data_IF_945758223667
#
_entry.id   IF_945758223667
#
_cell.length_a   1.000
_cell.length_b   1.000
_cell.length_c   1.000
_cell.angle_alpha   90.00
_cell.angle_beta   90.00
_cell.angle_gamma   90.00
#
_symmetry.space_group_name_H-M   'P 1'
#
loop_
_entity.id
_entity.type
_entity.pdbx_description
1 polymer ?
#
# COMPACT_ATOMS: atom_id res chain seq x y z
N UNK A 1 1.27 -49.84 -32.69
CA UNK A 1 1.95 -49.04 -31.50
C UNK A 1 2.42 -48.18 -31.68
N UNK A 2 2.51 -46.53 -32.08
CA UNK A 2 3.41 -45.42 -32.31
C UNK A 2 3.36 -45.05 -30.73
N UNK A 3 4.76 -44.68 -29.95
CA UNK A 3 4.35 -44.03 -28.92
C UNK A 3 4.94 -42.65 -29.22
N UNK A 4 3.96 -41.61 -28.77
CA UNK A 4 4.27 -40.33 -28.09
C UNK A 4 4.26 -39.78 -27.16
N UNK A 5 5.57 -39.62 -26.53
CA UNK A 5 6.52 -38.71 -25.78
C UNK A 5 5.93 -37.18 -26.84
N UNK A 6 5.92 -36.18 -26.33
CA UNK A 6 6.40 -35.56 -25.11
C UNK A 6 5.20 -34.87 -24.48
N UNK A 7 5.40 -34.07 -23.14
CA UNK A 7 5.74 -32.63 -22.76
C UNK A 7 5.77 -32.57 -21.37
N UNK A 8 7.38 -32.78 -20.95
CA UNK A 8 7.80 -31.68 -19.84
C UNK A 8 6.28 -30.57 -18.89
N UNK A 9 5.99 -31.37 -17.80
CA UNK A 9 5.38 -30.27 -16.98
C UNK A 9 6.24 -29.08 -16.50
N UNK A 10 6.82 -27.94 -17.02
CA UNK A 10 6.88 -26.44 -17.09
C UNK A 10 6.19 -26.25 -16.09
N UNK A 11 7.22 -26.43 -14.73
CA UNK A 11 7.12 -25.74 -12.98
C UNK A 11 6.26 -24.59 -13.46
N UNK A 12 5.02 -24.37 -13.34
CA UNK A 12 4.33 -23.07 -13.18
C UNK A 12 5.18 -22.85 -11.56
N UNK A 13 6.10 -22.15 -11.20
CA UNK A 13 6.48 -21.58 -9.70
C UNK A 13 5.24 -20.15 -10.04
N UNK A 14 4.32 -20.22 -8.93
CA UNK A 14 3.44 -19.54 -8.74
C UNK A 14 4.39 -18.74 -7.84
N UNK A 15 4.69 -17.43 -8.25
CA UNK A 15 5.71 -16.86 -7.37
C UNK A 15 5.14 -16.07 -6.77
N UNK A 16 5.10 -16.60 -5.52
CA UNK A 16 4.09 -15.91 -4.32
C UNK A 16 5.05 -14.88 -4.14
N UNK A 17 4.25 -13.56 -3.68
CA UNK A 17 5.10 -12.61 -3.31
C UNK A 17 6.06 -13.25 -2.60
N UNK A 18 6.87 -12.45 -2.91
CA UNK A 18 8.69 -12.33 -2.32
C UNK A 18 8.46 -12.07 -0.71
N UNK A 19 7.71 -12.49 0.35
CA UNK A 19 8.25 -12.24 1.70
C UNK A 19 9.52 -11.11 1.97
N UNK A 20 10.22 -11.00 1.32
CA UNK A 20 11.61 -10.62 1.46
C UNK A 20 11.45 -8.73 1.33
N UNK A 21 11.95 -8.53 2.10
CA UNK A 21 11.79 -6.71 2.19
C UNK A 21 12.27 -6.19 1.53
N UNK A 22 11.21 -4.62 1.18
CA UNK A 22 11.80 -3.75 0.26
C UNK A 22 12.34 -2.42 0.69
N UNK A 23 12.47 -2.31 2.43
CA UNK A 23 12.91 -1.81 3.28
C UNK A 23 14.63 -1.11 2.80
N UNK A 24 15.23 0.19 2.55
CA UNK A 24 16.33 0.59 1.68
C UNK A 24 16.04 -0.13 0.49
N UNK A 25 15.48 -0.58 -0.52
CA UNK A 25 15.69 -0.26 -1.74
C UNK A 25 15.02 1.06 -2.20
N UNK A 26 15.61 1.43 -3.49
CA UNK A 26 14.55 2.25 -4.11
C UNK A 26 13.88 1.84 -5.29
N UNK A 27 13.25 2.93 -5.42
CA UNK A 27 12.10 2.63 -6.69
C UNK A 27 12.65 2.46 -7.85
N UNK A 28 13.77 2.45 -7.91
CA UNK A 28 14.21 1.64 -9.46
C UNK A 28 14.46 -0.07 -8.93
N UNK A 29 14.93 -0.17 -8.28
CA UNK A 29 15.46 -2.04 -7.40
C UNK A 29 13.87 -2.19 -7.22
N UNK A 30 13.23 -2.30 -6.90
CA UNK A 30 11.61 -2.65 -6.33
C UNK A 30 11.11 -2.77 -8.25
N UNK A 31 10.51 -1.83 -8.73
CA UNK A 31 10.68 -1.92 -10.06
C UNK A 31 11.17 -3.72 -11.24
N UNK A 32 12.51 -3.42 -10.84
CA UNK A 32 13.28 -4.30 -11.42
C UNK A 32 13.09 -5.89 -10.71
N UNK A 33 12.79 -5.94 -9.31
CA UNK A 33 11.88 -7.08 -9.19
C UNK A 33 10.07 -7.44 -9.36
N UNK A 34 10.09 -6.72 -10.23
CA UNK A 34 9.11 -6.99 -11.33
C UNK A 34 7.61 -6.70 -10.25
N UNK A 35 7.85 -5.31 -9.06
CA UNK A 35 6.33 -4.96 -8.54
C UNK A 35 5.48 -4.00 -9.26
N UNK A 36 4.23 -4.08 -9.56
CA UNK A 36 3.91 -3.44 -10.17
C UNK A 36 2.69 -1.92 -9.25
N UNK A 37 3.10 -1.04 -9.53
CA UNK A 37 2.11 0.19 -8.38
C UNK A 37 0.60 0.77 -9.19
N UNK A 38 0.15 0.29 -8.25
CA UNK A 38 -1.67 0.35 -7.93
C UNK A 38 -2.11 1.72 -8.13
N UNK A 39 -1.39 2.28 -6.87
CA UNK A 39 -2.01 3.32 -6.43
C UNK A 39 -1.06 4.28 -5.55
N UNK A 40 -0.51 5.45 -5.50
CA UNK A 40 0.25 6.03 -5.50
C UNK A 40 -0.10 7.64 -4.52
N UNK A 41 0.62 8.06 -3.83
CA UNK A 41 0.59 9.76 -3.39
C UNK A 41 1.62 9.92 -3.00
N UNK A 42 1.79 11.54 -2.95
CA UNK A 42 3.10 12.26 -2.87
C UNK A 42 2.68 13.25 -1.64
N UNK A 43 3.66 13.03 -0.97
CA UNK A 43 3.65 14.24 0.37
C UNK A 43 4.03 14.75 0.42
N UNK A 44 4.08 16.28 0.26
CA UNK A 44 4.93 16.76 0.92
C UNK A 44 5.29 18.07 2.31
N UNK A 45 5.79 18.09 2.84
CA UNK A 45 5.99 18.27 4.45
C UNK A 45 7.43 19.19 4.58
N UNK A 46 7.34 20.54 4.92
CA UNK A 46 7.86 21.70 4.62
C UNK A 46 9.22 20.82 3.05
N UNK A 47 10.72 20.46 3.87
CA UNK A 47 11.81 20.51 2.88
C UNK A 47 11.73 19.06 2.29
N UNK A 48 10.55 18.21 2.81
CA UNK A 48 11.04 16.69 3.02
C UNK A 48 9.77 16.20 2.01
N UNK A 49 9.79 14.99 1.04
CA UNK A 49 9.24 14.55 -0.12
C UNK A 49 9.41 13.13 0.32
N UNK A 50 7.73 12.60 0.51
CA UNK A 50 7.46 11.33 0.58
C UNK A 50 6.50 10.74 -0.07
N UNK A 51 6.04 9.55 -0.63
CA UNK A 51 5.47 8.84 -1.19
C UNK A 51 4.94 7.93 -0.19
N UNK A 52 3.65 7.12 -0.58
CA UNK A 52 3.11 6.29 -0.15
C UNK A 52 2.40 5.35 -1.47
N UNK A 53 2.81 4.42 -1.65
CA UNK A 53 2.40 3.26 -2.85
C UNK A 53 2.19 1.81 -2.61
N UNK A 54 1.15 1.51 -3.14
CA UNK A 54 0.13 0.33 -3.39
C UNK A 54 0.98 -0.05 -4.22
N UNK A 55 1.65 -1.78 -4.06
CA UNK A 55 2.29 -2.39 -4.60
C UNK A 55 1.79 -3.58 -4.89
N UNK A 56 2.21 -4.51 -6.23
CA UNK A 56 1.52 -5.51 -5.82
C UNK A 56 1.84 -6.58 -7.32
N UNK A 57 2.14 -7.86 -7.59
CA UNK A 57 2.96 -8.66 -8.97
C UNK A 57 2.27 -8.36 -10.38
N UNK A 58 0.54 -7.78 -9.85
CA UNK A 58 0.19 -8.15 -11.05
C UNK A 58 -1.53 -6.98 -10.85
N UNK A 59 -1.80 -6.58 -12.27
CA UNK A 59 -2.94 -5.76 -12.04
C UNK A 59 -4.49 -6.33 -11.35
N UNK A 60 -4.26 -7.86 -11.49
CA UNK A 60 -5.33 -8.61 -11.09
C UNK A 60 -5.18 -8.54 -9.51
N UNK A 61 -3.81 -8.33 -9.07
CA UNK A 61 -3.60 -8.47 -8.01
C UNK A 61 -3.61 -7.51 -6.83
N UNK A 62 -3.85 -6.32 -7.56
CA UNK A 62 -4.08 -5.05 -7.28
C UNK A 62 -5.37 -4.45 -5.80
N UNK A 63 -6.40 -5.44 -6.73
CA UNK A 63 -7.30 -5.18 -5.75
C UNK A 63 -7.98 -6.77 -5.27
N UNK A 64 -7.56 -8.07 -5.61
CA UNK A 64 -7.70 -9.25 -5.22
C UNK A 64 -6.39 -10.07 -5.22
N UNK A 65 -5.64 -9.95 -4.24
CA UNK A 65 -4.41 -10.56 -4.13
C UNK A 65 -3.50 -9.70 -2.73
N UNK A 66 -2.46 -10.50 -3.25
CA UNK A 66 -0.99 -10.06 -1.92
C UNK A 66 -0.43 -9.04 -2.25
N UNK A 67 -0.11 -7.85 -1.60
CA UNK A 67 0.66 -6.79 -2.24
C UNK A 67 2.02 -6.14 -1.11
N UNK A 68 2.14 -5.08 -1.18
CA UNK A 68 2.88 -4.46 0.22
C UNK A 68 2.53 -2.85 -0.50
N UNK A 69 2.60 -2.31 1.18
CA UNK A 69 2.10 -1.01 0.85
C UNK A 69 3.68 -0.18 1.55
N UNK A 70 4.44 0.63 0.61
CA UNK A 70 5.59 1.15 1.41
C UNK A 70 5.29 2.81 1.62
N UNK A 71 6.23 2.76 2.41
CA UNK A 71 6.43 4.50 3.23
C UNK A 71 7.75 4.96 2.04
N UNK A 72 7.99 5.69 1.50
CA UNK A 72 9.11 6.20 0.77
C UNK A 72 9.83 7.35 0.98
N UNK A 73 11.17 7.42 0.86
CA UNK A 73 11.71 9.00 0.65
C UNK A 73 12.00 9.42 -0.32
N UNK A 74 11.70 10.63 -0.51
CA UNK A 74 12.84 11.30 -1.92
C UNK A 74 14.50 11.11 -1.95
N UNK A 75 15.06 10.82 -2.70
CA UNK A 75 16.28 10.54 -2.54
C UNK A 75 17.10 11.41 -3.21
N UNK A 76 16.54 11.49 -4.93
CA UNK A 76 16.78 12.57 -5.77
C UNK A 76 16.16 11.90 -7.22
N UNK A 77 16.98 12.32 -8.27
CA UNK A 77 16.45 12.19 -9.61
C UNK A 77 17.19 11.14 -10.43
N UNK A 78 16.73 10.20 -11.22
CA UNK A 78 17.56 9.97 -12.26
C UNK A 78 17.08 9.59 -13.67
N UNK A 79 17.88 11.09 -14.45
CA UNK A 79 16.72 12.08 -15.50
C UNK A 79 16.02 13.03 -14.92
N UNK A 80 14.49 12.66 -15.75
CA UNK A 80 12.97 12.97 -14.75
C UNK A 80 12.59 12.21 -13.93
N UNK A 81 13.18 10.64 -14.01
CA UNK A 81 12.36 10.14 -12.63
C UNK A 81 12.54 10.39 -11.57
N UNK A 82 11.97 10.64 -10.42
CA UNK A 82 12.02 10.75 -9.17
C UNK A 82 12.74 9.37 -8.37
N UNK A 83 13.33 9.65 -7.47
CA UNK A 83 13.84 8.21 -6.91
C UNK A 83 13.24 8.83 -5.51
N UNK A 84 12.82 7.47 -4.94
CA UNK A 84 12.42 7.53 -3.48
C UNK A 84 13.11 6.02 -3.36
N UNK A 85 13.30 6.12 -1.59
CA UNK A 85 13.85 5.02 -0.68
C UNK A 85 12.78 4.40 0.17
N UNK A 86 12.61 3.42 -0.01
CA UNK A 86 11.66 2.64 1.29
C UNK A 86 12.23 2.54 1.97
N UNK A 87 11.27 3.46 3.15
CA UNK A 87 11.69 3.21 4.88
C UNK A 87 11.36 2.32 5.52
N UNK A 88 9.90 1.88 4.93
CA UNK A 88 9.27 1.47 5.73
C UNK A 88 8.44 0.58 5.02
N UNK A 89 7.39 -1.00 5.69
CA UNK A 89 6.42 -1.66 4.84
C UNK A 89 5.23 -2.61 5.23
N UNK A 90 3.83 -2.66 4.69
CA UNK A 90 2.89 -3.40 5.47
C UNK A 90 3.16 -4.15 3.92
N UNK A 91 2.87 -5.39 4.60
CA UNK A 91 2.38 -6.51 3.86
C UNK A 91 0.60 -6.79 3.53
N UNK A 92 0.51 -6.50 2.87
CA UNK A 92 -1.20 -6.49 2.61
C UNK A 92 -1.49 -7.81 1.45
N UNK A 93 -2.85 -7.89 1.97
CA UNK A 93 -3.82 -8.73 1.33
C UNK A 93 -5.30 -8.48 0.98
N UNK A 94 -5.68 -7.61 0.10
CA UNK A 94 -7.08 -7.32 -0.57
C UNK A 94 -7.77 -8.42 -1.15
N UNK A 95 -8.98 -8.33 -0.94
CA UNK A 95 -9.96 -9.25 -0.87
C UNK A 95 -11.32 -8.37 -1.85
N UNK A 96 -10.97 -7.23 -2.72
CA UNK A 96 -12.27 -6.93 -3.34
C UNK A 96 -13.38 -7.98 -3.73
N UNK A 97 -14.58 -7.50 -3.47
CA UNK A 97 -14.89 -6.20 -2.65
C UNK A 97 -15.14 -6.46 -1.68
N UNK A 98 -14.50 -7.20 -0.67
CA UNK A 98 -14.79 -7.44 1.08
C UNK A 98 -13.96 -6.81 1.57
N UNK A 99 -13.21 -6.81 1.45
CA UNK A 99 -11.84 -5.68 2.17
C UNK A 99 -10.83 -4.93 1.10
N UNK A 100 -10.34 -3.58 1.38
CA UNK A 100 -9.44 -2.91 0.68
C UNK A 100 -8.27 -2.00 1.47
N UNK A 101 -7.15 -1.61 1.08
CA UNK A 101 -6.71 -0.93 1.57
C UNK A 101 -6.43 0.43 0.96
N UNK A 102 -6.50 1.44 1.72
CA UNK A 102 -6.40 2.90 1.23
C UNK A 102 -5.51 3.77 2.47
N UNK A 103 -5.24 4.78 1.89
CA UNK A 103 -4.60 6.45 3.07
C UNK A 103 -5.69 6.93 2.78
N UNK A 104 -6.39 7.37 3.86
CA UNK A 104 -7.13 8.71 4.21
C UNK A 104 -6.89 9.22 5.71
N UNK A 105 -7.39 10.79 5.34
CA UNK A 105 -7.17 11.69 6.87
C UNK A 105 -8.12 11.07 7.64
N UNK A 106 -7.69 10.81 9.21
CA UNK A 106 -8.43 10.21 10.15
C UNK A 106 -8.06 11.63 10.80
N UNK A 107 -9.42 12.15 11.75
CA UNK A 107 -9.67 12.46 13.12
C UNK A 107 -9.33 12.59 14.61
N UNK A 108 -8.66 12.09 15.42
CA UNK A 108 -8.27 11.40 16.59
C UNK A 108 -9.34 11.84 17.61
N UNK A 109 -10.87 11.00 18.36
CA UNK A 109 -10.99 11.25 19.52
C UNK A 109 -10.44 11.80 20.34
N UNK A 110 -10.70 13.16 20.77
CA UNK A 110 -10.01 14.37 21.51
C UNK A 110 -8.90 14.89 21.01
N UNK A 111 -8.43 14.65 19.91
CA UNK A 111 -6.94 15.76 19.65
C UNK A 111 -7.86 16.29 18.73
N UNK A 112 -6.80 17.41 18.68
CA UNK A 112 -7.39 18.95 17.57
C UNK A 112 -6.19 18.66 16.32
N UNK A 113 -5.85 17.07 15.86
CA UNK A 113 -5.40 17.10 15.43
C UNK A 113 -5.85 15.78 14.04
N UNK A 114 -5.53 16.18 12.61
CA UNK A 114 -6.25 15.01 11.30
C UNK A 114 -4.77 14.71 11.42
N UNK A 115 -4.95 13.19 11.19
CA UNK A 115 -3.26 13.12 10.65
C UNK A 115 -3.66 11.90 9.44
N UNK A 116 -2.61 11.20 8.86
CA UNK A 116 -2.68 10.40 7.83
C UNK A 116 -2.56 9.12 8.41
N UNK A 117 -3.06 8.40 7.83
CA UNK A 117 -3.82 6.71 8.04
C UNK A 117 -3.57 5.98 7.25
N UNK A 118 -2.96 4.81 7.13
CA UNK A 118 -3.50 3.65 6.35
C UNK A 118 -4.86 2.37 7.23
N UNK A 119 -6.05 2.75 6.73
CA UNK A 119 -6.70 1.89 6.76
C UNK A 119 -6.96 0.28 5.92
N UNK A 120 -7.10 -0.70 6.52
CA UNK A 120 -7.80 -1.52 5.79
C UNK A 120 -9.40 -1.99 6.43
N UNK A 121 -10.17 -2.12 5.01
CA UNK A 121 -11.99 -1.19 5.60
C UNK A 121 -12.81 -2.13 4.45
N UNK A 122 -13.81 -2.65 5.15
CA UNK A 122 -15.06 -3.71 4.33
C UNK A 122 -15.29 -2.07 3.36
N UNK A 123 -15.34 -2.68 2.20
CA UNK A 123 -15.94 -1.59 0.86
C UNK A 123 -16.98 -1.13 1.52
N UNK A 124 -17.43 -0.33 0.90
CA UNK A 124 -18.52 0.66 1.96
C UNK A 124 -18.84 2.27 1.13
N UNK A 125 -20.57 2.54 1.09
CA UNK A 125 -20.29 3.81 0.45
C UNK A 125 -20.76 5.08 1.49
N UNK A 126 -20.53 4.64 2.42
CA UNK A 126 -20.75 6.14 3.52
C UNK A 126 -19.69 7.00 3.31
N UNK A 127 -20.34 8.54 3.60
CA UNK A 127 -18.95 9.42 3.90
C UNK A 127 -18.15 9.11 5.17
N UNK A 128 -17.90 8.41 6.52
CA UNK A 128 -17.04 8.13 6.94
C UNK A 128 -17.14 6.74 7.26
N UNK A 129 -15.74 5.74 7.10
CA UNK A 129 -15.74 4.65 7.38
C UNK A 129 -16.42 3.95 8.66
N UNK A 130 -16.93 3.13 8.84
CA UNK A 130 -17.59 2.77 9.77
C UNK A 130 -17.24 1.02 10.00
N UNK A 131 -16.10 0.52 8.70
CA UNK A 131 -15.76 -0.46 8.79
C UNK A 131 -14.80 -0.89 8.93
N UNK A 132 -13.67 -0.40 9.87
CA UNK A 132 -12.23 -0.55 9.54
C UNK A 132 -11.94 -1.84 10.35
N UNK A 133 -10.88 -2.22 9.69
CA UNK A 133 -10.53 -3.90 10.14
C UNK A 133 -9.03 -3.92 10.76
N UNK A 134 -8.31 -3.02 9.99
CA UNK A 134 -6.68 -2.65 10.37
C UNK A 134 -6.42 -0.96 10.52
N UNK A 135 -5.98 -0.33 11.06
CA UNK A 135 -4.86 0.86 11.14
C UNK A 135 -3.94 0.91 11.52
N UNK A 136 -3.39 2.14 10.57
CA UNK A 136 -1.41 2.23 11.02
C UNK A 136 -1.60 3.73 11.10
N UNK A 137 -1.14 5.03 11.98
CA UNK A 137 -0.81 5.83 11.72
C UNK A 137 0.79 5.71 10.88
N UNK A 138 1.11 7.17 10.13
CA UNK A 138 1.89 7.22 8.91
C UNK A 138 2.74 7.94 10.21
N UNK A 139 3.92 8.07 10.89
CA UNK A 139 4.76 8.83 10.85
C UNK A 139 5.60 9.28 10.21
N UNK A 140 5.53 9.95 9.54
CA UNK A 140 6.75 10.83 8.55
C UNK A 140 7.77 11.42 9.07
N UNK A 141 8.16 11.39 10.21
CA UNK A 141 9.07 11.73 11.06
C UNK A 141 10.05 10.65 11.49
N UNK A 142 9.11 9.85 12.00
CA UNK A 142 9.66 8.27 12.18
C UNK A 142 10.18 7.86 10.65
N UNK A 143 9.65 7.81 10.16
CA UNK A 143 9.82 7.16 8.51
C UNK A 143 8.96 5.78 8.64
N UNK A 144 7.72 5.64 9.49
CA UNK A 144 7.31 4.29 9.94
C UNK A 144 5.53 4.13 9.61
N UNK A 145 4.98 3.15 9.57
CA UNK A 145 3.43 3.02 10.02
C UNK A 145 3.50 2.15 11.71
N UNK A 146 2.73 2.77 11.99
CA UNK A 146 2.42 2.90 13.58
C UNK A 146 0.95 1.81 13.68
N UNK A 147 1.07 0.52 13.88
CA UNK A 147 0.13 -0.33 14.24
C UNK A 147 -0.88 0.60 15.35
N UNK A 148 -2.18 0.50 14.98
CA UNK A 148 -2.90 1.56 15.97
C UNK A 148 -4.13 -0.36 16.69
N UNK A 149 -3.95 -0.12 18.09
CA UNK A 149 -4.76 -1.72 18.34
C UNK A 149 -6.04 -1.05 19.01
N UNK A 150 -6.64 0.47 18.61
CA UNK A 150 -7.58 0.52 18.97
C UNK A 150 -8.42 1.56 17.55
N UNK A 151 -9.09 0.81 16.89
CA UNK A 151 -9.73 1.31 15.56
C UNK A 151 -10.77 2.15 15.57
N UNK A 152 -11.29 2.15 17.23
CA UNK A 152 -12.60 3.30 17.05
C UNK A 152 -11.84 4.82 17.98
N UNK A 153 -10.54 4.62 18.18
CA UNK A 153 -9.91 5.92 18.45
C UNK A 153 -9.84 7.50 17.42
N UNK A 154 -10.27 7.08 16.35
CA UNK A 154 -10.24 7.81 15.00
C UNK A 154 -11.60 8.02 14.89
N UNK A 155 -11.47 8.66 13.51
CA UNK A 155 -12.96 8.91 12.88
C UNK A 155 -12.16 9.37 11.13
N UNK A 156 -12.38 8.45 10.56
CA UNK A 156 -11.71 8.33 9.17
C UNK A 156 -12.79 8.87 8.38
N UNK A 157 -12.55 10.04 7.06
CA UNK A 157 -13.31 9.71 6.00
C UNK A 157 -13.27 9.14 4.71
N UNK A 158 -13.92 9.18 4.20
CA UNK A 158 -13.90 7.93 2.84
C UNK A 158 -13.88 9.23 1.71
N UNK A 159 -12.73 8.79 1.11
CA UNK A 159 -11.92 9.91 0.16
C UNK A 159 -12.48 9.54 -1.31
N UNK A 160 -13.24 8.14 -1.33
CA UNK A 160 -14.04 8.10 -3.12
C UNK A 160 -16.09 8.48 -2.44
N UNK A 161 -16.02 9.05 -1.47
CA UNK A 161 -17.43 9.42 -1.62
C UNK A 161 -17.63 10.82 -2.32
N UNK A 162 -18.74 11.11 -2.76
CA UNK A 162 -18.83 12.29 -3.64
C UNK A 162 -18.78 13.60 -2.62
N UNK A 163 -19.06 13.32 -1.31
CA UNK A 163 -19.09 14.68 -0.63
C UNK A 163 -18.09 14.79 0.20
N UNK A 164 -16.85 14.44 0.01
CA UNK A 164 -15.52 14.47 0.58
C UNK A 164 -14.58 14.99 -0.72
N UNK A 165 -14.98 15.00 -2.31
CA UNK A 165 -14.11 15.59 -3.20
C UNK A 165 -14.18 17.30 -2.99
#
# INVERSE_FOLDING_TARGET
MVGLEPQSSRDLKRTGVSESSLIGKTTVEVANLGWLSCALTYINIYKSKYSIVILAKSQEECGNGKGKILLERYIGRNGNKMIFEVLDEINIKSTYPENEYIWTSCEGKGVDREGLYIINYKVQQQAKFTSILELWAVDLKAGKFIQESNVDSVTCLNPIHPDNL
#
